data_IF_605423387449
#
_entry.id   IF_605423387449
#
_cell.length_a   1.000
_cell.length_b   1.000
_cell.length_c   1.000
_cell.angle_alpha   90.00
_cell.angle_beta   90.00
_cell.angle_gamma   90.00
#
_symmetry.space_group_name_H-M   'P 1'
#
loop_
_entity.id
_entity.type
_entity.pdbx_description
1 polymer ?
#
# COMPACT_ATOMS: atom_id res chain seq x y z
N UNK A 1 -1.72 -41.00 -9.18
CA UNK A 1 -2.62 -39.88 -8.50
C UNK A 1 -2.05 -38.51 -8.38
N UNK A 2 -2.58 -37.70 -9.23
CA UNK A 2 -2.43 -36.47 -9.59
C UNK A 2 -2.48 -35.26 -7.90
N UNK A 3 -1.58 -34.95 -7.53
CA UNK A 3 -1.78 -33.72 -6.42
C UNK A 3 -1.85 -32.69 -7.93
N UNK A 4 -3.31 -31.98 -7.40
CA UNK A 4 -3.62 -30.87 -8.24
C UNK A 4 -2.53 -29.62 -7.66
N UNK A 5 -1.24 -28.92 -7.97
CA UNK A 5 -0.78 -27.78 -8.23
C UNK A 5 -2.07 -26.67 -7.58
N UNK A 6 -1.63 -26.60 -6.12
CA UNK A 6 -1.61 -25.27 -5.85
C UNK A 6 -1.17 -24.36 -6.44
N UNK A 7 -1.18 -23.59 -7.46
CA UNK A 7 -0.51 -22.51 -7.94
C UNK A 7 -1.15 -21.18 -6.97
N UNK A 8 0.09 -21.37 -5.86
CA UNK A 8 -0.41 -19.39 -5.33
C UNK A 8 1.12 -19.01 -5.68
N UNK A 9 1.06 -17.74 -6.52
CA UNK A 9 1.78 -16.80 -6.70
C UNK A 9 2.92 -16.78 -6.07
N UNK A 10 4.40 -17.04 -6.06
CA UNK A 10 5.11 -17.00 -5.08
C UNK A 10 5.35 -15.64 -5.03
N UNK A 11 6.36 -15.24 -3.77
CA UNK A 11 6.54 -13.76 -3.70
C UNK A 11 6.97 -13.22 -4.46
N UNK A 12 8.02 -13.53 -5.16
CA UNK A 12 8.62 -13.08 -6.46
C UNK A 12 8.14 -12.37 -7.35
N UNK A 13 7.10 -12.99 -7.76
CA UNK A 13 6.09 -13.43 -8.75
C UNK A 13 5.19 -12.31 -8.81
N UNK A 14 4.45 -11.83 -7.30
CA UNK A 14 4.14 -11.20 -6.69
C UNK A 14 4.85 -9.25 -6.60
N UNK A 15 5.91 -9.07 -6.16
CA UNK A 15 6.58 -8.44 -6.12
C UNK A 15 7.03 -8.06 -7.70
N UNK A 16 7.16 -8.46 -8.43
CA UNK A 16 6.89 -8.07 -10.05
C UNK A 16 6.78 -7.88 -11.12
N UNK A 17 4.94 -8.33 -10.05
CA UNK A 17 3.65 -8.14 -10.39
C UNK A 17 3.00 -6.24 -10.68
N UNK A 18 3.89 -5.47 -11.58
CA UNK A 18 3.37 -4.20 -12.03
C UNK A 18 1.74 -4.31 -11.51
N UNK A 19 1.02 -4.78 -12.91
CA UNK A 19 -0.58 -4.58 -12.65
C UNK A 19 -1.10 -5.04 -11.27
N UNK A 20 -0.79 -6.05 -10.35
CA UNK A 20 -0.96 -5.81 -8.93
C UNK A 20 -0.90 -4.74 -8.21
N UNK A 21 0.41 -4.57 -8.23
CA UNK A 21 0.95 -3.07 -7.60
C UNK A 21 0.45 -2.47 -7.93
N UNK A 22 -0.14 -1.83 -8.98
CA UNK A 22 -1.18 -0.32 -9.28
C UNK A 22 -2.40 -1.48 -8.95
N UNK A 23 -2.61 -2.04 -9.03
CA UNK A 23 -4.37 -2.46 -7.93
C UNK A 23 -4.17 -2.54 -6.33
N UNK A 24 -3.43 -2.62 -6.20
CA UNK A 24 -3.40 -2.28 -4.60
C UNK A 24 -3.33 -0.94 -4.03
N UNK A 25 -1.99 -0.08 -5.25
CA UNK A 25 -1.95 1.39 -4.75
C UNK A 25 -3.57 2.51 -5.36
N UNK A 26 -4.43 1.54 -5.99
CA UNK A 26 -5.96 2.06 -6.26
C UNK A 26 -6.52 1.70 -5.03
N UNK A 27 -6.67 0.96 -4.30
CA UNK A 27 -7.23 0.27 -3.49
C UNK A 27 -6.92 1.19 -2.10
N UNK A 28 -5.51 1.25 -1.81
CA UNK A 28 -5.13 2.22 -0.99
C UNK A 28 -5.32 3.53 -1.18
N UNK A 29 -5.55 4.05 -2.66
CA UNK A 29 -6.13 5.56 -2.41
C UNK A 29 -7.59 5.70 -2.55
N UNK A 30 -8.34 4.64 -2.74
CA UNK A 30 -10.17 4.48 -2.81
C UNK A 30 -10.00 4.61 -1.29
N UNK A 31 -9.21 4.23 -0.31
CA UNK A 31 -9.29 4.51 1.11
C UNK A 31 -9.47 5.24 1.84
N UNK A 32 -8.10 5.81 1.26
CA UNK A 32 -7.66 7.35 1.40
C UNK A 32 -8.61 8.16 1.36
N UNK A 33 -8.76 8.29 0.37
CA UNK A 33 -10.11 9.50 -0.22
C UNK A 33 -11.48 9.34 0.43
N UNK A 34 -11.88 8.30 0.82
CA UNK A 34 -12.76 8.00 1.91
C UNK A 34 -12.64 8.40 2.95
N UNK A 35 -11.37 8.66 3.78
CA UNK A 35 -11.43 8.75 5.12
C UNK A 35 -10.98 10.36 5.29
N UNK A 36 -10.15 10.69 4.28
CA UNK A 36 -9.69 12.22 4.30
C UNK A 36 -10.99 13.13 3.67
N UNK A 37 -12.73 12.67 3.48
CA UNK A 37 -13.38 13.38 3.02
C UNK A 37 -12.92 13.48 1.61
N UNK A 38 -12.73 12.56 0.62
CA UNK A 38 -12.25 13.07 -0.33
C UNK A 38 -11.61 13.43 -0.98
N UNK A 39 -10.62 13.84 -0.42
CA UNK A 39 -9.87 14.67 -0.64
C UNK A 39 -8.62 14.03 -1.29
N UNK A 40 -7.74 14.34 -2.59
CA UNK A 40 -6.92 13.60 -3.25
C UNK A 40 -5.66 13.02 -2.44
N UNK A 41 -4.75 12.24 -3.12
CA UNK A 41 -3.70 11.27 -2.13
C UNK A 41 -2.38 11.96 -2.89
N UNK A 42 -1.91 12.80 -2.06
CA UNK A 42 -0.18 13.05 -2.16
C UNK A 42 0.18 12.10 -3.15
N UNK A 43 0.64 12.30 -4.01
CA UNK A 43 1.77 11.40 -4.70
C UNK A 43 2.87 10.78 -4.18
N UNK A 44 3.49 11.69 -3.41
CA UNK A 44 4.48 11.25 -2.48
C UNK A 44 4.42 9.44 -1.81
N UNK A 45 3.05 9.43 -0.91
CA UNK A 45 2.32 8.72 -0.30
C UNK A 45 2.27 7.44 -0.78
N UNK A 46 2.27 7.39 -2.34
CA UNK A 46 2.64 5.82 -2.74
C UNK A 46 3.87 5.38 -3.02
N UNK A 47 4.84 6.10 -2.57
CA UNK A 47 5.94 5.33 -2.36
C UNK A 47 6.33 4.64 -1.39
N UNK A 48 5.23 4.91 0.06
CA UNK A 48 5.29 3.88 1.05
C UNK A 48 4.41 2.77 1.21
N UNK A 49 3.66 2.76 0.35
CA UNK A 49 2.65 1.70 0.23
C UNK A 49 3.28 0.14 0.14
N UNK A 50 4.17 -0.23 -0.85
CA UNK A 50 4.22 -1.10 -1.35
C UNK A 50 5.61 -1.92 -0.46
N UNK A 51 6.26 -0.46 -0.49
CA UNK A 51 7.86 -0.99 0.81
C UNK A 51 7.54 -1.83 1.84
N UNK A 52 5.65 -1.03 2.54
CA UNK A 52 5.14 -2.01 3.82
C UNK A 52 4.41 -3.17 3.65
N UNK A 53 3.90 -3.32 2.03
CA UNK A 53 3.08 -4.40 1.70
C UNK A 53 3.85 -5.39 1.87
N UNK A 54 4.98 -5.44 1.22
CA UNK A 54 5.61 -6.44 0.09
C UNK A 54 6.47 -7.17 1.69
N UNK A 55 7.23 -6.48 2.03
CA UNK A 55 7.97 -6.94 3.64
C UNK A 55 7.16 -7.60 4.30
N UNK A 56 7.45 -8.95 4.66
CA UNK A 56 7.11 -10.33 5.42
C UNK A 56 6.68 -9.62 6.55
N UNK A 57 7.47 -9.12 7.55
CA UNK A 57 7.24 -8.96 8.71
C UNK A 57 6.59 -7.91 9.06
N UNK A 58 6.47 -6.48 8.17
CA UNK A 58 5.33 -5.10 8.49
C UNK A 58 4.03 -5.88 7.79
N UNK A 59 3.89 -6.84 6.81
CA UNK A 59 2.99 -7.54 6.27
C UNK A 59 1.77 -7.86 7.62
N UNK A 60 2.84 -8.93 8.18
CA UNK A 60 2.09 -10.01 9.39
C UNK A 60 1.46 -8.50 10.88
N UNK A 61 2.64 -7.19 10.91
CA UNK A 61 1.89 -6.43 11.53
C UNK A 61 0.68 -5.67 11.43
N UNK A 62 0.81 -5.36 10.34
CA UNK A 62 -0.43 -4.93 9.34
C UNK A 62 -1.79 -5.43 9.51
N UNK A 63 -1.72 -7.03 9.05
CA UNK A 63 -2.26 -7.89 9.45
C UNK A 63 -3.16 -8.03 11.00
N UNK A 64 -2.39 -8.16 11.45
CA UNK A 64 -2.38 -8.52 13.46
C UNK A 64 -3.09 -6.86 14.10
N UNK A 65 -2.75 -6.00 13.00
CA UNK A 65 -3.76 -4.79 13.64
C UNK A 65 -4.97 -4.65 13.35
N UNK A 66 -5.39 -3.87 14.07
CA UNK A 66 -7.00 -3.40 13.61
C UNK A 66 -7.49 -2.06 13.13
N UNK A 67 -8.04 -2.19 12.19
CA UNK A 67 -8.29 -0.75 11.02
C UNK A 67 -9.10 -0.04 11.78
N UNK A 68 -9.00 0.17 13.23
CA UNK A 68 -9.93 0.96 14.33
C UNK A 68 -8.35 1.81 14.65
N UNK A 69 -6.81 0.74 14.95
CA UNK A 69 -6.44 1.59 15.87
C UNK A 69 -5.28 2.62 15.58
N UNK A 70 -5.60 2.61 14.22
CA UNK A 70 -4.48 3.76 13.65
C UNK A 70 -3.03 3.56 13.53
N UNK A 71 -2.66 4.42 12.68
CA UNK A 71 -0.97 4.68 12.43
C UNK A 71 -0.07 4.32 13.62
N UNK A 72 -0.39 5.23 14.54
CA UNK A 72 0.81 4.86 15.96
C UNK A 72 0.79 4.02 16.56
N UNK A 73 -0.23 2.98 16.56
CA UNK A 73 -0.14 1.62 17.16
C UNK A 73 0.23 1.22 16.11
N UNK A 74 0.57 0.43 15.08
CA UNK A 74 0.87 0.06 13.68
C UNK A 74 2.19 0.32 14.06
N UNK A 75 3.11 1.44 13.91
CA UNK A 75 4.23 2.05 14.23
C UNK A 75 4.93 1.36 15.56
N UNK A 76 4.00 1.14 16.90
CA UNK A 76 4.37 1.07 18.21
C UNK A 76 4.81 -0.25 17.75
N UNK A 77 3.56 -1.36 17.24
CA UNK A 77 3.63 -2.93 16.73
C UNK A 77 5.23 -3.01 16.02
N UNK A 78 5.36 -2.19 15.14
CA UNK A 78 6.27 -2.60 14.19
C UNK A 78 7.64 -2.13 14.72
N UNK A 79 7.95 -1.42 15.54
CA UNK A 79 9.48 -1.12 16.18
C UNK A 79 9.40 -1.79 17.81
N UNK A 80 8.73 -2.79 17.84
CA UNK A 80 9.10 -4.18 18.50
C UNK A 80 9.59 -5.39 17.90
N UNK A 81 9.63 -5.36 16.44
CA UNK A 81 10.28 -6.21 14.84
C UNK A 81 11.23 -5.68 15.26
N UNK A 82 11.89 -6.99 14.11
CA UNK A 82 13.41 -6.38 13.94
C UNK A 82 13.28 -5.59 12.80
N UNK A 83 12.38 -5.19 12.05
CA UNK A 83 12.10 -4.10 11.43
C UNK A 83 11.58 -2.96 11.52
N UNK A 84 11.93 -2.08 12.51
CA UNK A 84 11.50 -1.05 12.74
C UNK A 84 11.27 0.12 11.89
N UNK A 85 10.09 0.79 12.43
CA UNK A 85 9.76 2.26 11.28
C UNK A 85 11.14 2.71 10.96
N UNK A 86 12.20 2.73 11.83
CA UNK A 86 12.85 3.92 10.89
C UNK A 86 13.95 3.13 9.60
N UNK A 87 13.64 2.23 9.83
CA UNK A 87 13.83 1.18 8.28
C UNK A 87 13.35 1.39 7.14
N UNK A 88 12.23 2.33 7.52
CA UNK A 88 10.78 2.45 6.24
C UNK A 88 11.14 3.52 5.40
N UNK A 89 12.40 3.65 5.72
CA UNK A 89 12.87 4.95 4.76
C UNK A 89 14.08 4.50 3.67
N UNK A 90 14.83 3.71 4.09
CA UNK A 90 15.70 2.94 3.01
C UNK A 90 15.26 1.96 2.27
N UNK A 91 13.92 1.53 2.76
CA UNK A 91 13.28 0.36 1.82
C UNK A 91 12.38 1.25 0.89
N UNK A 92 12.02 2.34 1.22
CA UNK A 92 11.19 3.44 -0.15
C UNK A 92 12.16 3.21 -0.70
N UNK A 93 13.12 3.97 -0.52
CA UNK A 93 14.25 4.48 -1.43
C UNK A 93 14.60 3.03 -2.43
N UNK A 94 14.80 1.89 -2.28
CA UNK A 94 14.96 0.93 -2.35
C UNK A 94 13.88 0.62 -3.63
N UNK A 95 12.78 0.52 -3.43
CA UNK A 95 11.63 0.21 -3.82
C UNK A 95 10.67 1.32 -4.63
N UNK A 96 11.67 2.45 -4.70
CA UNK A 96 11.62 3.54 -5.67
C UNK A 96 11.18 3.61 -7.00
N UNK A 97 12.27 2.52 -7.40
CA UNK A 97 12.00 2.04 -8.94
C UNK A 97 10.43 1.25 -9.22
N UNK A 98 10.44 -0.17 -8.43
CA UNK A 98 9.50 -0.88 -8.67
C UNK A 98 7.92 0.03 -8.34
N UNK A 99 7.88 0.72 -7.44
CA UNK A 99 6.56 1.60 -7.27
C UNK A 99 6.24 2.77 -8.53
N UNK A 100 7.50 3.43 -8.87
CA UNK A 100 7.02 4.31 -9.79
C UNK A 100 6.49 3.24 -11.66
N UNK A 101 7.03 2.43 -11.56
CA UNK A 101 6.84 0.99 -12.52
C UNK A 101 5.06 0.90 -12.19
N UNK A 102 4.51 0.56 -11.21
CA UNK A 102 3.40 0.04 -10.58
C UNK A 102 2.26 0.95 -10.38
N UNK A 103 3.08 2.61 -10.51
CA UNK A 103 2.34 3.44 -10.47
C UNK A 103 1.96 3.91 -11.95
N UNK A 104 3.30 3.71 -12.97
CA UNK A 104 2.64 4.01 -13.99
C UNK A 104 1.37 2.86 -14.70
N UNK A 105 1.45 1.38 -14.38
CA UNK A 105 0.69 0.57 -14.75
C UNK A 105 -0.46 0.77 -14.18
N UNK A 106 -0.62 1.33 -12.83
CA UNK A 106 -2.00 1.87 -12.36
C UNK A 106 -2.91 3.03 -12.87
N UNK A 107 -1.90 3.50 -14.31
CA UNK A 107 -2.64 5.09 -14.96
C UNK A 107 -2.65 4.70 -16.06
N UNK A 108 -2.09 3.55 -16.31
CA UNK A 108 -2.15 2.83 -17.83
C UNK A 108 -3.49 2.39 -17.73
N UNK A 109 -3.98 1.38 -16.99
CA UNK A 109 -5.12 0.47 -16.79
C UNK A 109 -6.25 1.29 -16.24
N UNK A 110 -5.89 2.53 -16.42
CA UNK A 110 -7.06 3.97 -15.61
C UNK A 110 -7.44 3.77 -14.24
N UNK A 111 -6.50 2.39 -13.49
CA UNK A 111 -7.38 2.26 -11.77
C UNK A 111 -6.93 4.12 -11.30
N UNK A 112 -6.07 4.79 -11.62
CA UNK A 112 -5.77 5.76 -10.45
C UNK A 112 -5.45 7.34 -12.04
N UNK A 113 -5.73 8.12 -11.50
CA UNK A 113 -5.60 9.52 -12.61
C UNK A 113 -4.63 10.59 -11.79
N UNK A 114 -3.90 10.70 -12.18
CA UNK A 114 -2.78 11.58 -12.20
C UNK A 114 -3.05 13.05 -12.54
N UNK A 115 -2.47 13.68 -11.21
CA UNK A 115 -2.78 15.68 -11.41
C UNK A 115 -1.38 16.04 -11.02
N UNK A 116 -0.47 16.18 -12.39
CA UNK A 116 0.98 16.75 -12.04
C UNK A 116 1.10 18.17 -11.77
N UNK A 117 -0.30 19.00 -11.91
CA UNK A 117 0.24 20.53 -11.69
C UNK A 117 0.27 20.52 -9.71
N UNK A 118 -0.24 19.35 -8.78
CA UNK A 118 -1.12 19.96 -7.39
C UNK A 118 0.31 18.45 -7.18
N UNK A 119 0.33 17.34 -7.77
CA UNK A 119 1.41 16.52 -7.27
C UNK A 119 0.79 15.46 -6.57
N UNK A 120 -0.70 15.37 -6.92
CA UNK A 120 -1.41 14.21 -6.34
C UNK A 120 -2.52 13.06 -7.16
N UNK A 121 -3.13 12.30 -6.71
CA UNK A 121 -3.33 11.43 -7.62
C UNK A 121 -4.99 11.22 -7.20
N UNK A 122 -6.21 10.64 -7.94
CA UNK A 122 -7.43 9.94 -7.19
C UNK A 122 -7.38 8.67 -7.95
N UNK A 123 -8.10 7.89 -7.14
CA UNK A 123 -9.13 6.44 -7.49
C UNK A 123 -9.46 6.78 -8.89
N UNK A 124 -9.56 5.72 -10.06
CA UNK A 124 -11.09 5.62 -10.63
C UNK A 124 -11.83 4.12 -10.08
N UNK A 125 -13.09 4.38 -9.78
CA UNK A 125 -13.75 3.84 -9.33
C UNK A 125 -14.42 2.89 -10.50
N UNK A 126 -13.31 1.31 -10.60
CA UNK A 126 -13.79 0.49 -11.13
C UNK A 126 -14.60 -0.74 -10.62
N UNK A 127 -15.68 -1.04 -11.16
CA UNK A 127 -16.28 -2.24 -10.67
C UNK A 127 -15.38 -3.99 -10.96
N UNK A 128 -14.77 -4.30 -9.63
CA UNK A 128 -14.16 -5.57 -9.64
C UNK A 128 -15.36 -6.21 -9.35
N UNK A 129 -15.31 -7.22 -10.05
CA UNK A 129 -16.82 -8.29 -9.92
C UNK A 129 -16.12 -9.67 -9.81
N UNK A 130 -14.69 -9.76 -9.92
CA UNK A 130 -13.87 -10.88 -9.49
C UNK A 130 -13.50 -11.54 -8.19
N UNK A 131 -13.77 -12.11 -7.52
CA UNK A 131 -13.39 -12.24 -5.89
C UNK A 131 -11.83 -12.31 -6.34
N UNK A 132 -10.75 -11.99 -5.71
CA UNK A 132 -9.76 -11.98 -5.40
C UNK A 132 -9.13 -13.32 -4.74
N UNK A 133 -7.96 -14.03 -5.66
CA UNK A 133 -7.22 -14.93 -5.13
C UNK A 133 -7.11 -14.27 -3.33
N UNK A 134 -7.13 -15.57 -2.73
CA UNK A 134 -6.71 -15.12 -0.96
C UNK A 134 -5.83 -14.49 -0.59
N UNK A 135 -4.82 -14.80 -1.05
CA UNK A 135 -3.63 -13.61 -0.53
C UNK A 135 -3.25 -12.36 -0.98
N UNK A 136 -4.56 -12.36 -2.56
CA UNK A 136 -4.36 -10.50 -3.49
C UNK A 136 -5.57 -10.13 -2.15
N UNK A 137 -6.54 -10.67 -1.75
CA UNK A 137 -7.61 -10.54 -0.76
C UNK A 137 -7.10 -10.07 0.25
N UNK A 138 -5.83 -10.67 1.54
CA UNK A 138 -5.22 -10.26 2.52
C UNK A 138 -4.55 -8.92 2.16
N UNK A 139 -3.56 -9.08 0.96
CA UNK A 139 -2.72 -7.50 0.37
C UNK A 139 -3.74 -6.36 0.45
N UNK A 140 -5.10 -6.48 -0.06
CA UNK A 140 -6.08 -5.63 -0.34
C UNK A 140 -6.28 -5.00 1.06
N UNK A 141 -6.86 -6.13 1.78
CA UNK A 141 -7.20 -5.36 3.24
C UNK A 141 -5.70 -4.43 3.68
N UNK A 142 -5.18 -4.92 3.53
CA UNK A 142 -3.56 -4.29 4.18
C UNK A 142 -3.74 -2.88 3.70
N UNK A 143 -3.38 -3.04 2.45
CA UNK A 143 -3.34 -1.71 1.30
C UNK A 143 -4.45 -0.40 1.64
N UNK A 144 -5.72 -1.40 2.00
CA UNK A 144 -6.85 0.09 2.47
C UNK A 144 -6.76 0.13 3.93
N UNK A 145 -6.30 -0.54 5.10
CA UNK A 145 -5.74 0.02 6.31
C UNK A 145 -4.96 0.90 5.93
N UNK A 146 -3.64 0.58 5.98
CA UNK A 146 -2.42 1.73 5.22
C UNK A 146 -3.50 3.02 4.66
N UNK A 147 -4.41 3.34 3.52
CA UNK A 147 -5.03 4.06 3.15
C UNK A 147 -5.89 4.70 4.07
N UNK A 148 -6.74 4.17 5.00
CA UNK A 148 -7.36 4.69 5.99
C UNK A 148 -6.49 5.51 7.25
N UNK A 149 -5.46 4.61 7.56
CA UNK A 149 -4.26 5.45 8.61
C UNK A 149 -3.87 6.71 8.34
N UNK A 150 -3.56 6.68 7.08
CA UNK A 150 -2.78 7.62 6.30
C UNK A 150 -3.71 8.91 6.47
N UNK A 151 -4.92 8.91 5.91
CA UNK A 151 -6.04 9.85 5.89
C UNK A 151 -6.08 10.40 7.29
N UNK A 152 -6.20 9.61 8.19
CA UNK A 152 -6.88 10.07 9.69
C UNK A 152 -5.36 11.08 10.34
N UNK A 153 -4.50 11.14 9.78
CA UNK A 153 -3.28 11.79 10.13
C UNK A 153 -2.56 12.88 8.72
N UNK A 154 -2.48 13.85 9.71
CA UNK A 154 -1.59 14.67 8.77
C UNK A 154 -0.04 14.36 8.06
N UNK A 155 0.66 15.35 7.02
CA UNK A 155 1.49 14.34 6.64
C UNK A 155 3.38 15.11 7.67
N UNK A 156 2.52 16.01 8.61
CA UNK A 156 3.58 15.67 9.52
C UNK A 156 3.69 14.84 10.83
N UNK A 157 2.88 14.20 10.91
CA UNK A 157 2.37 13.49 12.30
C UNK A 157 2.92 11.81 11.55
N UNK A 158 1.92 11.74 10.39
CA UNK A 158 2.55 10.36 9.25
C UNK A 158 4.41 10.34 9.16
N UNK A 159 5.09 11.44 8.51
CA UNK A 159 6.65 11.68 8.66
C UNK A 159 7.16 11.24 9.71
N UNK A 160 6.79 11.87 10.91
CA UNK A 160 7.36 11.55 12.41
C UNK A 160 6.90 10.41 13.18
N UNK A 161 5.58 9.83 12.81
CA UNK A 161 5.27 8.37 13.09
C UNK A 161 6.41 7.23 12.31
N UNK A 162 6.59 7.42 11.47
CA UNK A 162 7.02 6.26 10.40
C UNK A 162 8.73 6.37 10.35
N UNK A 163 9.07 7.68 10.57
CA UNK A 163 10.46 7.85 10.38
C UNK A 163 11.20 8.28 9.29
N UNK A 164 10.26 8.58 8.03
CA UNK A 164 10.34 8.70 6.65
C UNK A 164 10.36 10.14 6.20
N UNK A 165 11.11 10.74 5.32
CA UNK A 165 11.21 11.95 4.58
C UNK A 165 10.68 12.21 3.16
N UNK A 166 9.28 12.33 3.07
CA UNK A 166 8.75 12.95 1.99
C UNK A 166 8.87 13.34 0.55
#
# INVERSE_FOLDING_TARGET
MNEADSHGLSESQIVYNSPLGGFLLSNFAKKYELFSGYNRVPFTLLFLVLPLLYHGETREVLKSTQAGSGLRIFASKLNKTKFPAFMIQDRAVGFRGLSLTCISAAIDMGFIRLFPETAEICCVDLDYSDAPIELIAELVKCAEKLGRWFAEVDIRELTKTLKVLL
#
